data_IF_065194611569
#
_entry.id   IF_065194611569
#
_cell.length_a   1.000
_cell.length_b   1.000
_cell.length_c   1.000
_cell.angle_alpha   90.00
_cell.angle_beta   90.00
_cell.angle_gamma   90.00
#
_symmetry.space_group_name_H-M   'P 1'
#
loop_
_entity.id
_entity.type
_entity.pdbx_description
1 polymer ?
#
# COMPACT_ATOMS: atom_id res chain seq x y z
N UNK A 1 -12.77 -13.59 -2.86
CA UNK A 1 -12.71 -15.48 -2.15
C UNK A 1 -13.34 -15.77 -1.17
N UNK A 2 -13.82 -17.02 -1.31
CA UNK A 2 -14.93 -17.56 -0.54
C UNK A 2 -13.94 -17.92 0.66
N UNK A 3 -14.33 -17.14 1.92
CA UNK A 3 -13.67 -18.08 3.31
C UNK A 3 -14.75 -19.08 3.43
N UNK A 4 -14.31 -20.24 3.90
CA UNK A 4 -14.63 -21.17 4.56
C UNK A 4 -14.60 -21.14 6.23
N UNK A 5 -15.12 -21.63 6.38
CA UNK A 5 -15.85 -21.54 8.50
C UNK A 5 -15.07 -23.53 8.63
N UNK A 6 -14.35 -23.86 9.52
CA UNK A 6 -13.68 -24.95 9.64
C UNK A 6 -15.67 -25.62 10.41
N UNK A 7 -15.94 -26.75 10.64
CA UNK A 7 -17.51 -27.30 10.72
C UNK A 7 -17.78 -27.14 11.95
N UNK A 8 -16.72 -27.29 13.02
CA UNK A 8 -17.34 -27.32 14.45
C UNK A 8 -17.04 -26.04 14.84
N UNK A 9 -16.30 -25.22 14.34
CA UNK A 9 -16.36 -23.97 14.84
C UNK A 9 -17.72 -23.41 14.56
N UNK A 10 -18.53 -23.12 13.17
CA UNK A 10 -19.65 -23.14 12.68
C UNK A 10 -20.75 -23.74 13.11
N UNK A 11 -20.20 -24.62 14.07
CA UNK A 11 -21.41 -25.24 14.90
C UNK A 11 -21.51 -24.83 16.52
N UNK A 12 -20.22 -24.38 16.33
CA UNK A 12 -20.13 -23.08 17.70
C UNK A 12 -20.55 -21.54 17.80
N UNK A 13 -20.72 -21.33 16.63
CA UNK A 13 -21.16 -20.30 16.04
C UNK A 13 -21.29 -19.72 15.17
N UNK A 14 -22.51 -19.95 15.20
CA UNK A 14 -23.45 -20.41 13.92
C UNK A 14 -23.28 -18.87 12.58
N UNK A 15 -23.44 -17.82 13.32
CA UNK A 15 -23.21 -16.81 12.41
C UNK A 15 -21.66 -16.16 12.35
N UNK A 16 -20.91 -16.53 12.81
CA UNK A 16 -19.52 -16.31 12.42
C UNK A 16 -19.40 -15.86 10.76
N UNK A 17 -19.71 -16.97 9.84
CA UNK A 17 -19.41 -17.11 8.58
C UNK A 17 -20.46 -15.30 8.09
N UNK A 18 -21.03 -15.08 8.44
CA UNK A 18 -22.03 -14.10 7.70
C UNK A 18 -21.95 -12.57 8.43
N UNK A 19 -21.29 -12.82 9.90
CA UNK A 19 -20.64 -11.57 10.79
C UNK A 19 -18.73 -11.08 9.53
N UNK A 20 -18.37 -12.46 9.08
CA UNK A 20 -16.92 -11.97 8.90
C UNK A 20 -17.43 -11.45 7.13
N UNK A 21 -18.38 -12.23 6.80
CA UNK A 21 -18.15 -11.86 4.99
C UNK A 21 -18.73 -10.28 5.24
N UNK A 22 -19.60 -10.14 5.87
CA UNK A 22 -20.21 -8.61 6.32
C UNK A 22 -18.97 -7.28 6.55
N UNK A 23 -18.44 -7.81 7.35
CA UNK A 23 -16.90 -6.97 7.60
C UNK A 23 -15.71 -7.31 6.77
N UNK A 24 -15.53 -8.26 5.89
CA UNK A 24 -14.57 -8.26 4.97
C UNK A 24 -14.20 -7.52 4.08
N UNK A 25 -15.16 -6.82 2.98
CA UNK A 25 -15.00 -5.87 1.88
C UNK A 25 -14.95 -4.65 3.26
N UNK A 26 -15.55 -4.13 3.84
CA UNK A 26 -14.87 -2.43 4.99
C UNK A 26 -13.71 -2.69 5.13
N UNK A 27 -13.02 -3.78 6.23
CA UNK A 27 -11.36 -4.33 6.27
C UNK A 27 -10.92 -4.50 5.09
N UNK A 28 -11.09 -4.66 4.06
CA UNK A 28 -10.18 -5.14 2.71
C UNK A 28 -10.26 -3.15 2.42
N UNK A 29 -10.90 -2.57 2.21
CA UNK A 29 -11.34 -1.46 1.62
C UNK A 29 -10.63 -0.13 2.51
N UNK A 30 -10.74 -0.27 3.84
CA UNK A 30 -9.60 0.32 4.93
C UNK A 30 -8.20 -0.10 4.71
N UNK A 31 -8.18 -1.10 4.76
CA UNK A 31 -6.50 -2.13 4.47
C UNK A 31 -5.81 -1.47 3.07
N UNK A 32 -6.54 -0.93 2.01
CA UNK A 32 -6.05 -0.51 0.86
C UNK A 32 -5.65 0.54 0.69
N UNK A 33 -6.37 1.54 0.93
CA UNK A 33 -6.61 3.05 1.39
C UNK A 33 -5.37 2.89 2.35
N UNK A 34 -5.35 2.95 3.58
CA UNK A 34 -4.03 2.96 4.29
C UNK A 34 -3.00 2.22 4.13
N UNK A 35 -2.55 1.00 3.27
CA UNK A 35 -1.72 0.75 2.50
C UNK A 35 -0.98 1.46 1.10
N UNK A 36 -1.99 2.36 0.66
CA UNK A 36 -2.02 3.33 -0.47
C UNK A 36 -1.06 4.87 0.00
N UNK A 37 -1.59 5.12 1.42
CA UNK A 37 -1.13 6.51 2.11
C UNK A 37 -0.10 6.37 2.82
N UNK A 38 -0.03 5.20 3.12
CA UNK A 38 1.64 4.74 4.11
C UNK A 38 2.88 4.83 2.30
N UNK A 39 2.29 4.34 1.65
CA UNK A 39 2.98 4.19 0.07
C UNK A 39 3.57 5.69 0.03
N UNK A 40 2.27 6.25 -0.17
CA UNK A 40 2.44 7.84 -0.74
C UNK A 40 3.95 8.25 0.62
N UNK A 41 3.48 8.23 1.77
CA UNK A 41 4.41 9.04 2.79
C UNK A 41 5.69 8.54 2.60
N UNK A 42 5.60 7.17 2.44
CA UNK A 42 7.40 6.37 2.19
C UNK A 42 8.21 6.92 0.65
N UNK A 43 6.97 7.01 -0.33
CA UNK A 43 7.27 7.43 -1.41
C UNK A 43 8.37 9.15 -1.67
N UNK A 44 6.95 10.05 -0.66
CA UNK A 44 7.62 11.53 -0.67
C UNK A 44 8.75 11.44 0.27
N UNK A 45 8.80 10.85 1.30
CA UNK A 45 9.51 10.41 1.95
C UNK A 45 11.54 10.37 1.31
N UNK A 46 10.97 9.32 0.84
CA UNK A 46 12.09 8.65 -0.01
C UNK A 46 12.66 9.87 -1.19
N UNK A 47 12.03 10.70 -2.11
CA UNK A 47 12.03 11.17 -2.58
C UNK A 47 13.00 12.77 -2.48
N UNK A 48 12.46 13.13 -0.69
CA UNK A 48 13.08 14.22 -0.06
C UNK A 48 14.61 13.85 0.39
N UNK A 49 14.57 12.45 1.17
CA UNK A 49 15.68 12.56 1.66
C UNK A 49 16.85 12.29 0.62
N UNK A 50 16.45 11.64 -0.63
CA UNK A 50 17.65 11.01 -1.41
C UNK A 50 18.22 12.39 -1.94
N UNK A 51 17.73 13.47 -1.95
CA UNK A 51 18.86 14.29 -2.43
C UNK A 51 19.47 15.16 -1.20
N UNK A 52 19.05 14.86 0.13
CA UNK A 52 19.98 15.53 1.32
C UNK A 52 20.87 15.21 2.13
N UNK A 53 22.03 15.42 1.63
CA UNK A 53 23.45 15.03 1.80
C UNK A 53 23.82 14.60 3.33
N UNK A 54 23.17 15.45 4.42
CA UNK A 54 23.40 15.49 5.92
C UNK A 54 22.83 13.65 6.01
N UNK A 55 21.85 13.73 5.67
CA UNK A 55 21.28 12.63 5.47
C UNK A 55 21.93 11.34 5.21
N UNK A 56 22.62 11.51 3.72
CA UNK A 56 23.26 10.57 3.56
C UNK A 56 24.67 10.53 4.23
N UNK A 57 25.49 11.13 4.69
CA UNK A 57 26.78 11.01 5.50
C UNK A 57 25.75 10.56 6.89
N UNK A 58 24.94 10.76 7.51
CA UNK A 58 24.60 10.02 8.55
C UNK A 58 24.34 8.86 8.41
N UNK A 59 24.30 8.22 7.03
CA UNK A 59 23.72 6.76 7.07
C UNK A 59 24.99 6.23 6.68
N UNK A 60 25.63 6.55 5.95
CA UNK A 60 27.40 6.41 5.88
C UNK A 60 28.19 5.86 7.30
N UNK A 61 28.15 7.11 7.68
CA UNK A 61 28.86 7.35 9.05
C UNK A 61 28.62 6.55 10.16
N UNK A 62 27.11 6.55 10.44
CA UNK A 62 26.40 6.06 11.62
C UNK A 62 25.80 4.97 11.43
N UNK A 63 25.17 4.47 10.14
CA UNK A 63 24.23 3.34 10.10
C UNK A 63 25.05 2.26 9.38
N UNK A 64 26.70 2.63 8.87
CA UNK A 64 27.21 1.87 8.35
C UNK A 64 26.39 0.90 6.64
N UNK A 65 25.61 2.24 6.54
CA UNK A 65 24.80 1.49 5.38
C UNK A 65 24.55 2.64 4.36
N UNK A 66 23.96 2.90 3.27
CA UNK A 66 23.68 3.94 1.99
C UNK A 66 22.05 3.79 1.94
N UNK A 67 21.96 4.85 1.46
CA UNK A 67 20.49 5.23 0.59
C UNK A 67 19.85 3.63 0.05
N UNK A 68 20.66 2.86 -0.55
CA UNK A 68 19.46 1.45 -1.46
C UNK A 68 19.60 0.72 -0.34
N UNK A 69 19.97 0.51 0.84
CA UNK A 69 19.28 0.13 1.92
C UNK A 69 18.08 0.47 2.04
N UNK A 70 17.39 1.73 2.44
CA UNK A 70 16.05 2.02 2.31
C UNK A 70 15.64 1.86 1.18
N UNK A 71 16.08 2.55 -0.03
CA UNK A 71 15.54 1.59 -1.11
C UNK A 71 14.93 -0.28 -0.76
N UNK A 72 16.02 -1.03 -0.73
CA UNK A 72 15.37 -2.68 -1.03
C UNK A 72 14.53 -3.45 -0.42
N UNK A 73 13.65 -2.39 0.97
CA UNK A 73 12.66 -2.90 1.45
C UNK A 73 11.39 -2.65 0.45
N UNK A 74 10.77 -3.80 0.08
CA UNK A 74 9.46 -3.81 -0.76
C UNK A 74 8.26 -3.51 0.21
N UNK A 75 7.69 -2.82 -0.72
CA UNK A 75 6.52 -2.00 -0.12
C UNK A 75 5.53 -1.51 -1.09
N UNK A 76 4.56 -2.30 -0.87
CA UNK A 76 3.43 -2.44 -1.86
C UNK A 76 2.67 -1.10 -2.19
N UNK A 77 2.47 -0.01 -1.17
CA UNK A 77 2.46 0.84 -1.50
C UNK A 77 3.08 1.81 -2.01
N UNK A 78 3.99 1.89 -1.67
CA UNK A 78 4.98 3.03 -2.43
C UNK A 78 5.28 2.13 -3.95
N UNK A 79 5.38 1.17 -3.88
CA UNK A 79 5.76 0.74 -5.31
C UNK A 79 4.61 0.32 -6.42
N UNK A 80 3.40 0.69 -5.92
CA UNK A 80 2.26 1.34 -6.60
C UNK A 80 1.81 2.58 -6.74
N UNK A 81 2.33 3.25 -5.42
CA UNK A 81 2.20 4.76 -5.75
C UNK A 81 3.22 5.36 -6.62
N UNK A 82 4.67 4.90 -6.58
CA UNK A 82 5.84 5.24 -7.53
C UNK A 82 5.59 4.85 -8.95
N UNK A 83 4.81 3.89 -9.15
CA UNK A 83 4.29 3.57 -10.57
C UNK A 83 2.98 4.22 -11.08
N UNK A 84 2.10 4.60 -10.78
CA UNK A 84 1.04 5.43 -10.83
C UNK A 84 1.90 7.12 -11.01
N UNK A 85 2.64 7.33 -10.19
CA UNK A 85 3.25 8.89 -10.39
C UNK A 85 4.10 8.72 -11.41
N UNK A 86 4.54 7.64 -12.11
CA UNK A 86 5.39 7.96 -13.48
C UNK A 86 4.53 8.32 -14.33
N UNK A 87 3.18 7.78 -14.30
CA UNK A 87 2.06 8.29 -15.44
C UNK A 87 1.27 9.44 -15.20
N UNK A 88 1.00 9.89 -14.07
CA UNK A 88 0.01 11.13 -13.26
C UNK A 88 0.72 11.89 -12.79
N UNK A 89 2.15 11.72 -12.27
CA UNK A 89 3.04 12.99 -12.12
C UNK A 89 2.64 13.20 -10.83
N UNK A 90 2.44 15.24 -10.60
CA UNK A 90 1.53 15.32 -9.80
C UNK A 90 0.68 15.02 -9.08
N UNK A 91 -0.60 15.04 -9.84
CA UNK A 91 -2.01 14.71 -10.03
C UNK A 91 -1.77 13.18 -9.17
N UNK A 92 -1.09 12.73 -8.64
CA UNK A 92 -0.84 11.37 -7.93
C UNK A 92 -1.75 11.48 -6.65
N UNK A 93 -1.30 12.26 -5.73
CA UNK A 93 -1.46 11.81 -4.88
C UNK A 93 -2.98 12.27 -4.60
N UNK A 94 -3.47 13.54 -5.10
CA UNK A 94 -4.91 13.65 -5.23
C UNK A 94 -5.75 12.94 -5.97
N UNK A 95 -5.55 12.30 -6.66
CA UNK A 95 -6.00 10.80 -7.83
C UNK A 95 -6.33 9.87 -6.67
N UNK A 96 -5.21 9.42 -5.95
CA UNK A 96 -5.14 8.39 -5.31
C UNK A 96 -5.99 8.68 -4.21
N UNK A 97 -6.17 9.84 -3.55
CA UNK A 97 -7.19 10.26 -1.95
C UNK A 97 -8.83 10.20 -2.57
N UNK A 98 -8.81 10.66 -4.03
CA UNK A 98 -10.39 10.54 -4.52
C UNK A 98 -11.02 9.24 -5.17
N UNK A 99 -9.73 8.49 -5.71
CA UNK A 99 -10.22 7.35 -6.11
C UNK A 99 -9.10 6.07 -5.62
N UNK A 100 -9.30 6.10 -4.26
CA UNK A 100 -8.62 4.62 -3.62
C UNK A 100 -8.48 3.64 -4.41
N UNK A 101 -6.89 2.55 -4.69
CA UNK A 101 -7.22 1.56 -5.25
C UNK A 101 -8.08 0.15 -4.21
N UNK A 102 -8.23 -0.88 -4.86
CA UNK A 102 -8.68 -2.17 -4.28
C UNK A 102 -7.06 -2.71 -3.88
N UNK A 103 -7.62 -3.91 -2.94
CA UNK A 103 -5.87 -4.42 -2.74
C UNK A 103 -5.79 -5.68 -3.80
N UNK A 104 -6.39 -5.73 -4.74
CA UNK A 104 -6.23 -6.12 -6.00
C UNK A 104 -5.52 -5.65 -6.94
N UNK A 105 -5.88 -4.11 -7.00
CA UNK A 105 -5.23 -2.76 -7.61
C UNK A 105 -3.92 -2.61 -6.70
N UNK A 106 -3.67 -2.48 -5.70
CA UNK A 106 -2.57 -2.56 -5.47
C UNK A 106 -1.24 -3.56 -5.93
N UNK A 107 -1.22 -4.62 -5.68
CA UNK A 107 -0.73 -5.72 -6.66
C UNK A 107 -0.76 -5.53 -7.70
N UNK A 108 -1.91 -5.37 -8.88
CA UNK A 108 -1.42 -4.95 -10.54
C UNK A 108 -2.00 -3.68 -10.78
N UNK A 109 -1.36 -2.37 -10.44
CA UNK A 109 -1.31 -1.11 -10.56
C UNK A 109 -1.79 -0.68 -12.26
N UNK A 110 -1.69 -2.05 -13.04
CA UNK A 110 -2.32 -1.48 -14.24
C UNK A 110 -3.93 -1.37 -14.13
N UNK A 111 -4.35 -2.36 -13.44
CA UNK A 111 -6.08 -2.14 -13.66
C UNK A 111 -6.48 -1.23 -13.04
N UNK A 112 -5.42 -0.38 -11.80
CA UNK A 112 -5.97 1.12 -11.36
C UNK A 112 -6.35 1.92 -12.10
N UNK A 113 -4.70 1.81 -13.24
CA UNK A 113 -4.81 3.00 -14.31
C UNK A 113 -6.01 2.98 -15.15
N UNK A 114 -6.20 1.22 -15.67
CA UNK A 114 -7.60 1.50 -16.53
C UNK A 114 -8.81 2.01 -15.82
N UNK A 115 -8.81 2.22 -15.13
CA UNK A 115 -10.26 2.16 -13.97
C UNK A 115 -10.82 3.27 -13.82
N UNK A 116 -9.32 4.79 -13.89
CA UNK A 116 -9.25 6.15 -13.71
C UNK A 116 -8.56 6.91 -15.09
N UNK A 117 -8.52 6.46 -15.68
CA UNK A 117 -9.06 6.12 -17.51
C UNK A 117 -10.55 6.70 -17.69
#
# INVERSE_FOLDING_TARGET
TKVEVDPKISEMIPQLLDIYQRWLKPIQTHHAAFTTMEGMAEFAVQNILKADSDFQNYLTTFMGTDFSSYQVRKSMGKDFTQFVYVKLGQNTFKTLIENPPTTNELKNPQIYLKRIE
#
